data_IF_484843659267
#
_entry.id   IF_484843659267
#
_cell.length_a   1.000
_cell.length_b   1.000
_cell.length_c   1.000
_cell.angle_alpha   90.00
_cell.angle_beta   90.00
_cell.angle_gamma   90.00
#
_symmetry.space_group_name_H-M   'P 1'
#
loop_
_entity.id
_entity.type
_entity.pdbx_description
1 polymer ?
#
# COMPACT_ATOMS: atom_id res chain seq x y z
N UNK A 1 -22.49 -43.93 19.79
CA UNK A 1 -22.03 -42.14 19.73
C UNK A 1 -20.54 -42.07 18.83
N UNK A 2 -21.03 -41.30 17.73
CA UNK A 2 -19.16 -41.56 17.25
C UNK A 2 -19.26 -39.81 16.66
N UNK A 3 -18.53 -39.48 17.44
CA UNK A 3 -17.62 -37.42 17.12
C UNK A 3 -17.73 -37.45 16.22
N UNK A 4 -17.97 -35.76 16.23
CA UNK A 4 -17.70 -34.84 15.46
C UNK A 4 -16.78 -34.75 14.81
N UNK A 5 -17.28 -33.86 12.87
CA UNK A 5 -15.76 -33.16 12.96
C UNK A 5 -16.68 -31.53 12.11
N UNK A 6 -16.63 -30.61 13.04
CA UNK A 6 -17.41 -29.35 12.53
C UNK A 6 -16.18 -28.85 11.73
N UNK A 7 -16.37 -28.80 10.36
CA UNK A 7 -15.60 -27.78 9.20
C UNK A 7 -15.98 -26.68 9.48
N UNK A 8 -15.20 -26.21 10.32
CA UNK A 8 -14.77 -24.90 10.38
C UNK A 8 -14.14 -24.42 9.11
N UNK A 9 -14.75 -24.03 7.95
CA UNK A 9 -14.11 -23.67 6.81
C UNK A 9 -13.63 -22.06 7.49
N UNK A 10 -12.03 -22.38 7.68
CA UNK A 10 -11.24 -21.38 7.92
C UNK A 10 -11.57 -20.25 6.42
N UNK A 11 -12.42 -19.13 6.45
CA UNK A 11 -13.08 -18.42 6.03
C UNK A 11 -11.24 -17.29 5.44
N UNK A 12 -10.70 -17.86 4.86
CA UNK A 12 -9.30 -16.89 4.35
C UNK A 12 -10.13 -15.58 4.83
N UNK A 13 -9.16 -14.92 5.85
CA UNK A 13 -9.10 -13.64 5.44
C UNK A 13 -8.97 -13.29 4.58
N UNK A 14 -9.18 -12.75 3.63
CA UNK A 14 -8.69 -12.02 2.31
C UNK A 14 -7.41 -11.30 2.93
N UNK A 15 -6.17 -11.73 2.92
CA UNK A 15 -4.99 -11.30 3.54
C UNK A 15 -5.17 -9.95 2.32
N UNK A 16 -5.37 -8.86 2.94
CA UNK A 16 -4.53 -7.28 2.78
C UNK A 16 -3.26 -7.47 1.71
N UNK A 17 -3.22 -7.78 1.07
CA UNK A 17 -1.80 -7.88 0.28
C UNK A 17 -1.63 -6.78 -0.49
N UNK A 18 -0.33 -6.50 -0.46
CA UNK A 18 0.09 -5.47 -1.07
C UNK A 18 1.11 -6.14 -2.27
N UNK A 19 1.14 -5.77 -3.38
CA UNK A 19 1.91 -6.53 -4.30
C UNK A 19 3.08 -5.68 -4.35
N UNK A 20 4.16 -5.80 -3.95
CA UNK A 20 5.25 -5.04 -3.68
C UNK A 20 6.09 -5.67 -4.93
N UNK A 21 6.56 -5.09 -5.82
CA UNK A 21 7.06 -5.49 -7.05
C UNK A 21 8.40 -5.03 -7.04
N UNK A 22 9.10 -4.28 -6.32
CA UNK A 22 10.45 -3.55 -6.07
C UNK A 22 10.58 -3.10 -4.42
N UNK A 23 11.85 -3.11 -4.47
CA UNK A 23 12.13 -2.73 -3.08
C UNK A 23 13.76 -2.01 -2.81
N UNK A 24 13.95 -0.92 -2.25
CA UNK A 24 14.73 -0.48 -1.97
C UNK A 24 15.17 0.23 -0.58
N UNK A 25 16.19 -0.90 0.45
CA UNK A 25 16.05 -0.70 1.57
C UNK A 25 14.87 -0.66 2.19
N UNK A 26 14.39 0.75 2.68
CA UNK A 26 13.28 0.30 3.51
C UNK A 26 12.16 1.27 2.92
N UNK A 27 12.00 1.26 1.44
CA UNK A 27 11.20 1.99 0.39
C UNK A 27 11.00 0.62 -0.14
N UNK A 28 9.45 0.44 -0.42
CA UNK A 28 8.68 -0.07 -1.27
C UNK A 28 7.95 0.01 -2.08
N UNK A 29 8.08 -0.32 -3.49
CA UNK A 29 6.80 0.04 -4.19
C UNK A 29 5.93 -1.27 -4.70
N UNK A 30 4.82 -0.43 -4.85
CA UNK A 30 3.43 -0.96 -4.50
C UNK A 30 2.13 -1.28 -5.69
N UNK A 31 1.56 -1.90 -6.28
CA UNK A 31 0.38 -1.96 -6.98
C UNK A 31 -0.56 -2.40 -5.55
N UNK A 32 -1.82 -1.93 -6.28
CA UNK A 32 -2.82 -2.39 -5.89
C UNK A 32 -4.17 -2.71 -7.03
N UNK A 33 -5.01 -3.31 -6.46
CA UNK A 33 -6.08 -3.91 -7.86
C UNK A 33 -6.83 -2.62 -7.74
N UNK A 34 -6.82 -2.07 -9.00
CA UNK A 34 -7.60 -0.68 -9.67
C UNK A 34 -8.82 -0.74 -8.65
N UNK A 35 -10.32 -1.52 -8.55
CA UNK A 35 -11.20 -1.32 -7.66
C UNK A 35 -10.90 -1.03 -6.68
N UNK A 36 -9.69 -1.00 -5.94
CA UNK A 36 -9.35 -0.41 -4.63
C UNK A 36 -8.29 0.63 -4.59
N UNK A 37 -8.23 1.68 -5.50
CA UNK A 37 -7.40 2.47 -5.91
C UNK A 37 -7.81 4.07 -5.25
N UNK A 38 -9.25 3.99 -4.97
CA UNK A 38 -9.83 4.94 -4.59
C UNK A 38 -10.45 4.50 -3.08
N UNK A 39 -10.30 3.30 -2.80
CA UNK A 39 -10.60 3.08 -1.46
C UNK A 39 -9.15 3.47 -0.35
N UNK A 40 -9.67 4.77 0.49
CA UNK A 40 -8.18 4.91 1.26
C UNK A 40 -8.07 4.23 1.98
N UNK A 41 -9.06 3.73 3.16
CA UNK A 41 -8.88 3.09 4.26
C UNK A 41 -8.34 1.72 3.51
N UNK A 42 -8.32 1.17 2.73
CA UNK A 42 -7.94 -0.13 2.22
C UNK A 42 -6.45 0.29 1.89
N UNK A 43 -5.97 1.21 1.14
CA UNK A 43 -4.78 1.92 1.15
C UNK A 43 -4.19 2.11 1.89
N UNK A 44 -4.61 2.89 3.03
CA UNK A 44 -3.81 2.74 4.16
C UNK A 44 -3.86 1.95 5.05
N UNK A 45 -4.78 0.43 5.73
CA UNK A 45 -4.46 -0.48 6.60
C UNK A 45 -3.93 -1.64 5.77
N UNK A 46 -3.80 -2.00 4.20
CA UNK A 46 -2.51 -2.76 3.70
C UNK A 46 -0.96 -2.10 3.93
N UNK A 47 -1.23 -1.17 3.66
CA UNK A 47 0.38 -0.41 3.57
C UNK A 47 1.04 -0.56 5.04
N UNK A 48 -0.02 0.05 6.13
CA UNK A 48 0.30 0.04 7.94
C UNK A 48 0.65 -1.60 7.95
N UNK A 49 -0.25 -2.68 7.71
CA UNK A 49 -0.13 -3.93 7.91
C UNK A 49 1.25 -4.53 7.00
N UNK A 50 1.55 -3.99 5.96
CA UNK A 50 3.09 -4.61 5.02
C UNK A 50 3.94 -3.60 6.18
N UNK A 51 3.80 -2.75 6.57
CA UNK A 51 5.31 -2.16 7.05
C UNK A 51 5.02 -2.64 8.65
N UNK A 52 3.83 -3.41 9.22
CA UNK A 52 4.27 -3.86 10.86
C UNK A 52 4.87 -5.47 10.37
N UNK A 53 4.33 -6.07 9.43
CA UNK A 53 5.41 -7.32 8.76
C UNK A 53 6.54 -7.58 8.68
N UNK A 54 6.65 -6.18 7.94
CA UNK A 54 8.48 -6.49 8.23
C UNK A 54 9.67 -6.11 9.14
N UNK A 55 9.03 -5.42 10.32
CA UNK A 55 9.39 -6.07 11.54
C UNK A 55 11.18 -4.96 11.64
N UNK A 56 10.83 -3.67 10.91
CA UNK A 56 11.67 -2.78 10.68
C UNK A 56 11.55 -1.57 11.21
N UNK A 57 12.56 -0.89 11.51
CA UNK A 57 12.42 0.14 12.42
C UNK A 57 11.81 1.43 11.73
N UNK A 58 11.85 1.27 10.20
CA UNK A 58 11.05 2.71 9.47
C UNK A 58 10.52 1.53 8.14
N UNK A 59 9.54 2.37 7.62
CA UNK A 59 9.13 1.85 6.49
C UNK A 59 8.43 2.83 5.79
N UNK A 60 8.49 2.99 4.17
CA UNK A 60 8.03 3.66 2.96
C UNK A 60 7.70 2.69 1.97
N UNK A 61 5.93 2.62 2.10
CA UNK A 61 5.63 2.58 0.57
C UNK A 61 4.73 3.16 0.04
N UNK A 62 5.33 3.14 -1.83
CA UNK A 62 4.93 3.85 -2.53
C UNK A 62 3.83 3.57 -3.18
N UNK A 63 2.53 3.60 -3.51
CA UNK A 63 1.78 2.74 -3.75
C UNK A 63 0.72 3.51 -5.35
N UNK A 64 0.84 2.61 -6.06
CA UNK A 64 0.17 2.70 -7.32
C UNK A 64 -0.93 1.81 -7.95
N UNK A 65 -2.02 2.11 -8.70
CA UNK A 65 -3.47 0.81 -9.24
C UNK A 65 -2.44 -0.03 -10.32
N UNK A 66 -2.92 -1.16 -10.21
CA UNK A 66 -2.70 -1.94 -11.03
C UNK A 66 -3.15 -1.86 -12.59
N UNK A 67 -3.87 -0.55 -12.98
CA UNK A 67 -4.32 -0.17 -14.34
C UNK A 67 -3.41 1.01 -14.96
N UNK A 68 -2.27 1.11 -13.60
CA UNK A 68 -1.14 2.27 -14.32
C UNK A 68 0.00 1.13 -14.52
N UNK A 69 1.32 1.70 -15.54
CA UNK A 69 2.20 1.54 -16.19
C UNK A 69 3.22 1.15 -14.45
N UNK A 70 3.83 0.02 -14.40
CA UNK A 70 5.02 -0.25 -12.89
C UNK A 70 6.08 1.13 -13.21
N UNK A 71 6.44 1.56 -12.58
CA UNK A 71 7.39 2.43 -12.51
C UNK A 71 8.53 1.60 -12.77
N UNK A 72 9.05 1.58 -14.10
CA UNK A 72 10.38 1.15 -14.14
C UNK A 72 11.34 1.97 -14.70
N UNK A 73 13.03 1.29 -15.46
CA UNK A 73 13.97 2.08 -15.36
C UNK A 73 14.65 2.81 -14.52
N UNK A 74 15.34 3.00 -14.10
CA UNK A 74 16.40 3.89 -13.21
C UNK A 74 17.09 5.37 -13.84
N UNK A 75 16.75 6.31 -14.01
CA UNK A 75 15.74 7.29 -13.01
C UNK A 75 14.15 6.66 -13.65
N UNK A 76 13.46 6.76 -12.46
CA UNK A 76 11.83 6.66 -13.18
C UNK A 76 11.56 8.01 -14.13
N UNK A 77 10.46 7.86 -15.02
CA UNK A 77 10.28 8.49 -15.94
C UNK A 77 8.62 9.42 -14.14
N UNK A 78 8.73 10.96 -14.87
CA UNK A 78 8.14 11.86 -13.84
C UNK A 78 6.39 11.62 -13.63
N UNK A 79 6.24 11.08 -14.83
CA UNK A 79 4.76 10.41 -14.73
C UNK A 79 4.19 9.29 -13.86
N UNK A 80 5.21 8.66 -13.49
CA UNK A 80 5.40 7.94 -12.36
C UNK A 80 4.86 8.92 -11.12
N UNK A 81 5.87 9.35 -10.97
CA UNK A 81 5.49 10.13 -9.37
C UNK A 81 3.95 10.75 -9.45
N UNK A 82 3.38 11.67 -10.75
CA UNK A 82 2.06 12.36 -11.13
C UNK A 82 0.95 11.24 -10.88
N UNK A 83 1.17 9.84 -11.13
CA UNK A 83 0.30 8.77 -11.15
C UNK A 83 0.26 7.33 -9.78
N UNK A 84 1.29 8.22 -9.06
CA UNK A 84 1.23 7.59 -7.54
C UNK A 84 0.14 8.09 -6.70
N UNK A 85 -0.43 7.03 -6.60
CA UNK A 85 -1.95 6.76 -5.72
C UNK A 85 -1.71 7.65 -4.24
N UNK A 86 -0.74 7.04 -3.29
CA UNK A 86 -0.48 7.26 -2.28
C UNK A 86 0.98 6.91 -1.54
N UNK A 87 1.62 7.48 -0.47
CA UNK A 87 2.31 7.02 0.60
C UNK A 87 2.25 6.63 1.80
N UNK A 88 2.62 5.78 2.38
CA UNK A 88 2.92 5.50 3.88
C UNK A 88 4.15 5.33 4.05
N UNK A 89 4.30 6.10 5.74
CA UNK A 89 5.60 6.50 5.89
C UNK A 89 5.30 5.94 8.11
N UNK A 90 6.58 5.24 7.97
CA UNK A 90 6.65 4.95 9.40
C UNK A 90 7.83 4.79 10.04
N UNK A 91 8.33 5.67 10.97
CA UNK A 91 9.69 5.44 11.82
C UNK A 91 10.56 5.86 10.49
N UNK A 92 10.21 6.81 10.03
CA UNK A 92 10.94 7.71 8.53
C UNK A 92 11.56 8.93 9.66
N UNK A 93 12.63 9.28 9.82
CA UNK A 93 13.04 10.41 10.98
C UNK A 93 12.18 11.47 10.49
N UNK A 94 11.79 12.00 11.46
CA UNK A 94 10.96 13.55 11.62
C UNK A 94 9.39 13.77 10.75
N UNK A 95 9.57 12.50 9.78
CA UNK A 95 8.04 12.37 9.15
C UNK A 95 6.69 11.94 9.26
N UNK A 96 5.74 12.60 9.29
CA UNK A 96 4.24 12.44 9.92
C UNK A 96 3.77 10.95 9.57
N UNK A 97 4.25 9.88 10.67
CA UNK A 97 3.65 8.56 10.72
C UNK A 97 2.24 8.53 9.51
N UNK A 98 1.97 7.72 8.74
CA UNK A 98 0.70 7.12 7.88
C UNK A 98 0.83 7.35 6.94
N UNK A 99 -0.60 7.78 6.14
CA UNK A 99 -0.46 7.99 4.41
C UNK A 99 -0.59 8.99 4.23
N UNK A 100 -0.32 9.48 3.23
CA UNK A 100 -0.53 10.81 2.45
C UNK A 100 -0.79 10.27 0.61
N UNK A 101 -2.03 10.93 0.74
CA UNK A 101 -2.56 10.72 -1.50
C UNK A 101 -2.11 11.71 -2.12
N UNK A 102 -1.93 11.11 -3.06
CA UNK A 102 -2.02 12.29 -4.58
C UNK A 102 -4.12 12.38 -4.90
N UNK A 103 -4.12 13.56 -3.94
CA UNK A 103 -5.55 13.57 -4.51
C UNK A 103 -6.29 14.19 -5.83
N UNK A 104 -5.21 14.79 -7.07
CA UNK A 104 -5.68 14.27 -8.28
C UNK A 104 -6.20 12.95 -8.91
N UNK A 105 -5.82 11.90 -8.15
CA UNK A 105 -5.59 10.32 -8.15
C UNK A 105 -7.22 10.08 -7.37
N UNK A 106 -6.91 10.28 -6.59
CA UNK A 106 -7.98 9.68 -5.12
C UNK A 106 -8.62 10.84 -4.80
N UNK A 107 -10.01 10.68 -5.08
CA UNK A 107 -10.55 11.77 -5.27
C UNK A 107 -11.36 11.90 -3.38
N UNK A 108 -11.64 11.08 -3.11
CA UNK A 108 -12.03 11.25 -1.59
C UNK A 108 -10.85 11.50 -0.42
N UNK A 109 -9.72 11.19 -0.53
CA UNK A 109 -8.56 11.40 0.17
C UNK A 109 -9.05 12.56 0.88
N UNK A 110 -8.64 12.44 2.51
CA UNK A 110 -8.49 13.38 3.02
C UNK A 110 -6.67 14.49 3.73
N UNK A 111 -5.93 13.46 3.13
CA UNK A 111 -4.86 13.66 3.98
C UNK A 111 -3.74 14.01 2.59
N UNK A 112 -3.45 15.11 1.75
CA UNK A 112 -2.99 15.54 0.54
C UNK A 112 -1.64 15.26 0.57
N UNK A 113 -0.91 14.90 0.10
CA UNK A 113 0.72 15.52 -0.51
C UNK A 113 0.71 17.20 -0.24
N UNK A 114 0.89 17.48 0.27
CA UNK A 114 1.32 19.68 -0.08
C UNK A 114 2.72 18.81 -1.08
N UNK A 115 1.73 19.56 -2.60
CA UNK A 115 3.17 19.37 -3.45
C UNK A 115 3.07 20.90 -3.76
#
# INVERSE_FOLDING_TARGET
MILALLSAATAVAHAQTLDVFESHGNMHYAMVPTDKAQDTQYLERAAYKFCQDQNKGSCRVKIWSDSLDKPTGQPHHTRYDENQLAEYMRGYGGATEGILFNCKMVKNASRCYQR
#
